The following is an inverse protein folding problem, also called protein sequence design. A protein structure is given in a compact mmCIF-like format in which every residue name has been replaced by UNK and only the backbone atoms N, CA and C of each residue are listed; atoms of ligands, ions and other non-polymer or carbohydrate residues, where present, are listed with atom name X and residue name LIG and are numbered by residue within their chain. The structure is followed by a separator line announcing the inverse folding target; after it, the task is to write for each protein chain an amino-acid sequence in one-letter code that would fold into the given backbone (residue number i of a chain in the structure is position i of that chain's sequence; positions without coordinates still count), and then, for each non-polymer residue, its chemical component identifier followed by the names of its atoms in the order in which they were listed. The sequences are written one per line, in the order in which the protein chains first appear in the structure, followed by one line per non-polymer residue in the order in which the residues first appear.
data_IF_113351219324
#
_entry.id   IF_113351219324
#
_cell.length_a   1.000
_cell.length_b   1.000
_cell.length_c   1.000
_cell.angle_alpha   90.00
_cell.angle_beta   90.00
_cell.angle_gamma   90.00
#
_symmetry.space_group_name_H-M   'P 1'
#
loop_
_entity.id
_entity.type
_entity.pdbx_description
1 polymer ?
#
# COMPACT_ATOMS: atom_id res chain seq x y z
N UNK A 1 -17.82 -1.61 12.38
CA UNK A 1 -17.91 -0.62 11.25
C UNK A 1 -16.20 -1.10 11.00
N UNK A 2 -16.05 -1.30 8.91
CA UNK A 2 -14.90 -1.97 8.79
C UNK A 2 -14.24 -0.72 9.02
N UNK A 3 -12.62 -1.09 9.53
CA UNK A 3 -11.88 0.05 9.66
C UNK A 3 -11.57 0.62 7.98
N UNK A 4 -11.26 1.86 7.91
CA UNK A 4 -10.64 2.46 5.96
C UNK A 4 -9.59 1.14 6.01
N UNK A 5 -9.09 1.28 4.59
CA UNK A 5 -8.03 0.92 4.22
C UNK A 5 -7.03 2.21 4.12
N UNK A 6 -6.18 1.42 4.38
CA UNK A 6 -4.87 2.17 4.51
C UNK A 6 -4.03 2.52 2.89
N UNK A 7 -3.88 3.89 2.39
CA UNK A 7 -2.70 3.92 1.12
C UNK A 7 -1.84 4.26 1.95
N UNK A 8 -0.37 3.50 1.51
CA UNK A 8 0.71 3.90 2.22
C UNK A 8 1.74 4.76 1.20
N UNK A 9 1.67 6.09 1.38
CA UNK A 9 2.40 6.97 -0.14
C UNK A 9 1.57 7.85 -0.07
N UNK A 10 1.85 8.71 -0.96
CA UNK A 10 1.06 10.10 -1.18
C UNK A 10 1.52 10.06 -2.89
N UNK A 11 2.18 9.08 -3.69
CA UNK A 11 2.66 8.81 -5.32
C UNK A 11 1.21 9.17 -5.81
N UNK A 12 2.00 9.49 -7.03
CA UNK A 12 0.86 9.52 -8.70
C UNK A 12 0.26 7.61 -8.28
N UNK A 13 1.24 6.44 -8.31
CA UNK A 13 -0.29 5.69 -8.35
C UNK A 13 -1.05 5.35 -6.97
N UNK A 14 -0.68 6.14 -5.92
CA UNK A 14 -1.74 6.23 -5.25
C UNK A 14 -2.96 6.97 -5.63
N UNK A 15 -2.59 7.61 -6.23
CA UNK A 15 -3.88 8.79 -6.65
C UNK A 15 -5.21 7.48 -7.59
N UNK A 16 -4.02 7.12 -8.49
CA UNK A 16 -4.96 6.09 -9.35
C UNK A 16 -5.82 4.96 -8.51
N UNK A 17 -4.74 4.40 -7.27
CA UNK A 17 -5.67 3.87 -6.02
C UNK A 17 -7.32 4.98 -5.28
N UNK A 18 -6.46 5.46 -5.31
CA UNK A 18 -7.64 6.69 -4.48
C UNK A 18 -9.18 6.92 -5.48
N UNK A 19 -8.73 7.09 -6.96
CA UNK A 19 -9.86 6.66 -7.64
C UNK A 19 -10.33 5.76 -8.25
N UNK A 20 -10.24 4.61 -7.78
CA UNK A 20 -10.79 3.48 -7.88
C UNK A 20 -11.92 2.85 -6.24
N UNK A 21 -11.00 3.06 -4.84
CA UNK A 21 -11.81 3.19 -4.05
C UNK A 21 -12.86 4.33 -3.64
N UNK A 22 -12.57 5.31 -4.67
CA UNK A 22 -13.78 6.11 -4.25
C UNK A 22 -14.75 5.76 -5.67
N UNK A 23 -14.55 5.35 -6.63
CA UNK A 23 -15.68 4.78 -7.07
C UNK A 23 -16.14 3.61 -6.80
N UNK A 24 -16.00 2.71 -5.61
CA UNK A 24 -15.76 1.58 -5.12
C UNK A 24 -16.46 2.19 -3.96
N UNK A 25 -16.82 3.26 -3.42
CA UNK A 25 -17.55 3.63 -2.21
C UNK A 25 -16.69 3.52 -1.13
N UNK A 26 -15.60 2.77 -1.20
CA UNK A 26 -15.05 2.13 0.03
C UNK A 26 -13.87 3.41 0.78
N UNK A 27 -14.40 3.55 2.23
CA UNK A 27 -13.31 4.13 3.01
C UNK A 27 -12.22 3.96 2.91
N UNK A 28 -11.59 4.78 2.88
CA UNK A 28 -9.92 5.06 3.20
C UNK A 28 -8.98 6.03 3.53
N UNK A 29 -7.78 6.31 3.92
CA UNK A 29 -6.66 7.24 4.92
C UNK A 29 -5.83 6.56 3.84
N UNK A 30 -5.02 7.98 3.74
CA UNK A 30 -3.93 8.07 2.86
C UNK A 30 -2.72 8.50 4.37
N UNK A 31 -1.70 7.78 3.99
CA UNK A 31 -0.73 8.06 4.68
C UNK A 31 0.73 8.28 4.07
N UNK A 32 1.32 9.93 4.52
CA UNK A 32 2.36 9.82 3.75
C UNK A 32 3.34 10.69 4.32
N UNK A 33 4.81 10.95 4.21
CA UNK A 33 5.57 11.54 5.22
C UNK A 33 5.71 12.91 4.82
N UNK A 34 5.55 13.41 3.78
CA UNK A 34 6.04 14.56 3.39
C UNK A 34 4.96 16.21 3.20
N UNK A 35 5.38 17.54 3.53
CA UNK A 35 4.02 18.07 3.34
C UNK A 35 4.04 17.98 1.86
N UNK A 36 5.20 18.21 1.00
CA UNK A 36 4.92 18.22 -1.16
C UNK A 36 4.32 17.44 -1.67
N UNK A 37 4.58 16.17 -0.70
CA UNK A 37 3.87 15.32 -2.13
C UNK A 37 2.30 14.88 -0.95
N UNK A 38 1.64 15.36 -0.25
CA UNK A 38 0.39 15.54 0.83
C UNK A 38 -0.22 16.60 -0.32
N UNK A 39 0.58 17.83 -0.43
CA UNK A 39 -0.16 18.86 -1.35
C UNK A 39 -0.85 18.26 -2.58
N UNK A 40 0.41 17.81 -3.15
CA UNK A 40 -0.05 17.35 -4.73
C UNK A 40 -0.98 16.76 -5.02
N UNK A 41 -0.82 15.50 -3.88
CA UNK A 41 -1.84 14.50 -3.94
C UNK A 41 -3.61 15.10 -3.27
N UNK A 42 -3.66 16.51 -2.29
CA UNK A 42 -4.56 16.82 -2.36
C UNK A 42 -5.35 17.42 -2.89
N UNK A 43 -4.58 18.29 -4.06
CA UNK A 43 -4.93 18.98 -5.53
C UNK A 43 -5.33 18.26 -6.91
N UNK A 44 -4.75 16.68 -6.70
CA UNK A 44 -5.29 15.61 -7.37
C UNK A 44 -6.32 14.90 -7.74
N UNK A 45 -6.94 14.66 -5.74
CA UNK A 45 -7.76 13.96 -5.49
C UNK A 45 -8.61 14.40 -4.78
N UNK A 46 -8.75 15.68 -3.85
CA UNK A 46 -9.86 16.28 -3.01
C UNK A 46 -9.24 15.57 -1.39
N UNK A 47 -8.95 14.52 -1.31
CA UNK A 47 -8.65 13.85 -0.39
C UNK A 47 -7.35 14.58 0.57
N UNK A 48 -7.25 14.57 1.94
CA UNK A 48 -5.82 15.02 2.79
C UNK A 48 -5.02 13.65 3.08
N UNK A 49 -3.71 14.00 3.20
CA UNK A 49 -2.79 12.80 3.29
C UNK A 49 -2.62 13.47 5.17
N UNK A 50 -2.54 11.89 5.87
CA UNK A 50 -2.28 12.32 7.21
C UNK A 50 -0.16 12.35 6.81
N UNK A 51 0.02 13.37 7.00
CA UNK A 51 1.59 13.31 7.01
C UNK A 51 2.30 12.72 8.70
N UNK A 52 3.44 12.80 8.19
CA UNK A 52 4.64 12.21 9.64
C UNK A 52 4.99 10.51 9.18
N UNK A 53 4.28 9.57 8.35
CA UNK A 53 5.39 8.62 8.14
C UNK A 53 4.15 7.48 8.60
N UNK A 54 4.59 6.45 7.79
CA UNK A 54 3.66 5.07 8.61
C UNK A 54 3.84 4.45 10.03
N UNK A 55 5.06 4.81 10.42
CA UNK A 55 5.36 4.73 11.97
C UNK A 55 4.90 5.34 13.32
N UNK A 56 4.02 6.43 12.83
CA UNK A 56 3.45 7.52 13.90
C UNK A 56 2.33 6.59 14.02
N UNK A 57 1.55 6.80 12.82
CA UNK A 57 0.10 5.83 12.95
C UNK A 57 0.08 4.53 13.32
N UNK A 58 1.04 3.95 12.84
CA UNK A 58 0.92 1.92 13.76
C UNK A 58 1.33 2.39 15.29
N UNK A 59 1.58 3.30 15.63
CA UNK A 59 1.78 3.60 17.42
C UNK A 59 -0.17 3.38 17.59
N UNK A 60 -0.50 4.12 17.01
CA UNK A 60 -2.18 4.01 17.84
C UNK A 60 -2.92 2.75 17.33
N UNK A 61 -3.24 2.60 16.07
CA UNK A 61 -4.13 1.51 15.09
C UNK A 61 -3.43 0.95 13.79
N UNK A 62 -4.01 0.25 13.51
CA UNK A 62 -3.77 -0.28 12.34
C UNK A 62 -4.62 -0.95 11.31
N UNK A 63 -4.21 -0.71 9.70
CA UNK A 63 -5.77 -1.13 9.30
C UNK A 63 -5.65 -2.65 9.49
N UNK A 64 -6.64 -3.12 8.64
CA UNK A 64 -7.15 -5.15 8.02
C UNK A 64 -6.52 -5.04 6.99
N UNK A 65 -6.86 -3.94 5.90
CA UNK A 65 -6.19 -3.92 4.51
C UNK A 65 -5.23 -2.57 4.38
N UNK A 66 -4.23 -2.90 3.83
CA UNK A 66 -3.38 -1.89 3.49
C UNK A 66 -2.66 -1.91 2.08
N UNK A 67 -2.77 -0.55 1.00
CA UNK A 67 -2.30 -1.10 -0.24
C UNK A 67 -1.03 0.29 0.23
N UNK A 68 0.56 -0.69 -0.18
CA UNK A 68 1.92 0.07 -0.02
C UNK A 68 2.40 0.21 -1.64
N UNK A 69 2.31 2.12 -1.54
CA UNK A 69 2.66 2.52 -3.20
C UNK A 69 3.62 3.59 -2.62
N UNK A 70 4.79 3.58 -1.76
CA UNK A 70 5.54 4.29 -1.98
C UNK A 70 7.06 3.94 -2.93
N UNK A 71 7.85 4.98 -2.79
CA UNK A 71 8.60 4.61 -3.74
C UNK A 71 9.97 3.36 -3.54
N UNK A 72 10.38 2.60 -4.16
CA UNK A 72 11.12 1.70 -4.32
C UNK A 72 11.74 0.97 -3.01
N UNK A 73 12.25 2.36 -2.46
CA UNK A 73 13.55 1.69 -1.39
C UNK A 73 12.52 1.38 -0.71
N UNK A 74 11.64 2.23 -0.47
CA UNK A 74 10.52 1.98 0.98
C UNK A 74 9.35 0.98 1.15
N UNK A 75 9.20 0.14 0.11
CA UNK A 75 8.23 -0.81 -0.19
C UNK A 75 8.65 -2.14 1.01
N UNK A 76 9.33 -2.33 1.32
CA UNK A 76 10.07 -3.57 2.13
C UNK A 76 9.73 -3.12 3.77
N UNK A 77 10.45 -1.82 4.21
CA UNK A 77 10.27 -1.58 5.72
C UNK A 77 8.67 -1.28 6.08
N UNK A 78 8.02 -0.14 4.42
CA UNK A 78 6.34 -0.43 5.04
C UNK A 78 5.57 -1.31 4.92
N UNK A 79 5.95 -2.66 4.68
CA UNK A 79 5.66 -3.77 4.33
C UNK A 79 6.00 -4.59 5.59
N UNK A 80 7.03 -4.81 5.79
CA UNK A 80 7.20 -5.00 7.00
C UNK A 80 6.41 -4.70 8.45
N UNK A 81 6.65 -3.89 8.73
CA UNK A 81 5.62 -2.62 9.37
C UNK A 81 4.62 -2.84 9.85
N UNK A 82 3.46 -3.63 8.62
CA UNK A 82 2.31 -3.53 8.38
C UNK A 82 2.08 -4.76 8.89
N UNK A 83 2.64 -5.89 8.47
CA UNK A 83 2.52 -7.51 8.96
C UNK A 83 3.24 -7.53 10.38
N UNK A 84 3.99 -7.03 11.04
CA UNK A 84 4.38 -6.74 12.48
C UNK A 84 3.13 -5.98 13.05
N UNK A 85 2.26 -5.52 12.49
CA UNK A 85 1.72 -4.50 13.32
C UNK A 85 0.21 -5.45 13.12
N UNK A 86 0.08 -6.63 12.60
CA UNK A 86 -0.97 -7.66 12.28
C UNK A 86 -1.95 -6.86 10.96
N UNK A 87 -1.66 -6.20 10.13
CA UNK A 87 -2.29 -6.11 8.75
C UNK A 87 -3.02 -7.37 8.44
N UNK A 88 -3.78 -7.83 7.81
CA UNK A 88 -4.26 -8.75 7.49
C UNK A 88 -4.29 -9.15 5.40
N UNK A 89 -4.28 -8.06 4.73
CA UNK A 89 -3.91 -7.91 3.92
C UNK A 89 -3.48 -6.65 3.42
N UNK A 90 -2.34 -7.27 2.44
CA UNK A 90 -1.49 -6.19 1.69
C UNK A 90 -1.40 -5.87 0.75
N UNK A 91 -1.76 -5.30 0.00
CA UNK A 91 -1.39 -4.78 -1.80
C UNK A 91 0.24 -4.23 -1.46
N UNK A 92 0.70 -4.81 -1.87
CA UNK A 92 2.13 -4.44 -2.10
C UNK A 92 2.51 -3.78 -3.76
N UNK A 93 3.06 -2.59 -4.09
CA UNK A 93 3.01 -2.40 -5.24
C UNK A 93 4.60 -3.06 -5.76
N UNK A 94 4.62 -2.93 -7.20
CA UNK A 94 5.83 -3.77 -7.68
C UNK A 94 7.03 -3.02 -7.40
N UNK A 95 7.85 -3.32 -7.65
CA UNK A 95 8.54 -5.04 -7.55
C UNK A 95 8.38 -5.62 -6.42
N UNK A 96 7.85 -5.41 -5.18
CA UNK A 96 7.57 -5.79 -3.98
C UNK A 96 8.78 -5.46 -2.97
N UNK A 97 9.91 -4.73 -3.81
CA UNK A 97 11.21 -4.72 -2.81
C UNK A 97 12.55 -4.46 -4.03
N UNK A 98 13.43 -3.89 -3.51
CA UNK A 98 14.96 -3.90 -4.12
C UNK A 98 15.48 -4.96 -4.41
N UNK A 99 15.36 -6.17 -3.55
CA UNK A 99 16.07 -7.29 -3.44
C UNK A 99 15.07 -8.24 -3.37
N UNK A 100 15.49 -9.62 -4.12
CA UNK A 100 15.42 -10.94 -4.14
C UNK A 100 15.31 -11.35 -2.53
N UNK A 101 16.25 -11.10 -1.76
CA UNK A 101 16.22 -11.54 -0.41
C UNK A 101 15.11 -10.93 0.71
N UNK A 102 15.06 -9.59 0.39
CA UNK A 102 13.99 -8.61 0.86
C UNK A 102 12.34 -9.43 0.91
N UNK A 103 12.45 -10.22 -0.82
CA UNK A 103 10.76 -10.58 -0.67
C UNK A 103 10.71 -12.11 0.00
N UNK A 104 12.21 -12.38 0.05
CA UNK A 104 12.12 -14.05 0.56
C UNK A 104 11.67 -13.47 2.13
N UNK A 105 12.13 -12.56 2.93
CA UNK A 105 12.02 -12.05 4.35
C UNK A 105 10.14 -11.59 4.58
N UNK A 106 10.03 -11.02 3.83
CA UNK A 106 8.63 -10.46 3.67
C UNK A 106 7.85 -12.14 3.39
N UNK A 107 7.82 -13.06 2.48
CA UNK A 107 7.14 -13.71 2.08
C UNK A 107 7.05 -14.95 3.77
N UNK A 108 8.37 -15.00 4.23
CA UNK A 108 8.64 -16.04 5.45
C UNK A 108 7.96 -15.05 6.37
N UNK A 109 7.66 -13.84 6.70
CA UNK A 109 6.96 -13.09 7.96
C UNK A 109 5.60 -13.31 7.81
N UNK A 110 5.22 -13.18 6.31
CA UNK A 110 4.21 -13.05 5.97
C UNK A 110 3.36 -14.86 6.67
N UNK A 111 3.92 -15.58 6.23
CA UNK A 111 3.74 -17.12 6.30
C UNK A 111 3.18 -16.91 8.00
N UNK A 112 4.48 -16.93 8.34
CA UNK A 112 4.89 -16.64 9.99
C UNK A 112 3.20 -16.48 10.58
N UNK A 113 2.78 -15.40 10.15
CA UNK A 113 2.06 -14.82 10.96
C UNK A 113 0.84 -14.42 10.26
N UNK A 114 0.55 -15.57 9.20
CA UNK A 114 -0.62 -15.80 8.69
C UNK A 114 -1.51 -14.88 7.70
N UNK A 115 -0.61 -13.67 7.45
CA UNK A 115 -1.01 -12.56 6.66
C UNK A 115 -1.09 -12.22 5.05
N UNK A 116 -1.71 -12.89 4.14
CA UNK A 116 -1.63 -12.27 2.90
C UNK A 116 -1.19 -11.10 2.33
N UNK A 117 -0.22 -10.89 1.58
CA UNK A 117 0.70 -10.38 0.82
C UNK A 117 0.42 -10.42 -0.71
N UNK A 118 0.18 -9.49 -1.31
CA UNK A 118 -0.24 -9.54 -3.01
C UNK A 118 0.58 -8.68 -4.20
N UNK A 119 1.53 -8.92 -4.43
CA UNK A 119 2.37 -8.25 -5.25
C UNK A 119 1.73 -7.85 -6.65
N UNK A 120 0.90 -6.16 -7.04
CA UNK A 120 0.45 -5.49 -7.80
C UNK A 120 1.55 -5.91 -8.87
N UNK A 121 0.97 -6.94 -9.66
CA UNK A 121 1.44 -7.14 -11.00
C UNK A 121 0.48 -7.11 -12.08
N UNK A 122 0.06 -5.43 -12.65
CA UNK A 122 -1.29 -5.32 -13.06
C UNK A 122 -1.05 -5.30 -14.54
N UNK A 123 0.20 -5.67 -15.26
CA UNK A 123 -0.22 -5.97 -16.31
C UNK A 123 -0.63 -7.04 -16.72
N UNK A 124 -0.31 -8.58 -15.83
CA UNK A 124 -1.29 -9.51 -16.05
C UNK A 124 -2.70 -9.59 -16.97
N UNK A 125 -2.94 -8.64 -16.17
CA UNK A 125 -4.60 -8.08 -16.35
C UNK A 125 -5.20 -7.78 -17.52
N UNK A 126 -3.90 -7.19 -18.73
CA UNK A 126 -4.26 -6.63 -20.10
C UNK A 126 -4.45 -7.66 -20.96
N UNK A 127 -5.04 -6.92 -21.64
CA UNK A 127 -5.95 -8.47 -22.42
C UNK A 127 -4.94 -9.11 -23.66
N UNK A 128 -3.66 -8.61 -23.76
CA UNK A 128 -2.73 -9.15 -24.29
C UNK A 128 -2.35 -10.04 -23.69
N UNK A 129 -1.65 -9.97 -22.46
CA UNK A 129 -1.64 -11.21 -21.65
C UNK A 129 -3.02 -12.42 -22.05
N UNK A 130 -4.10 -12.26 -21.83
CA UNK A 130 -5.19 -12.89 -21.34
C UNK A 130 -5.06 -13.95 -22.94
N UNK A 131 -4.71 -13.27 -23.57
CA UNK A 131 -4.35 -13.63 -25.49
C UNK A 131 -3.71 -15.25 -25.78
N UNK A 132 -2.58 -14.54 -24.89
CA UNK A 132 -1.38 -15.78 -24.70
C UNK A 132 -1.39 -16.92 -23.72
N UNK A 133 -2.66 -16.75 -23.34
CA UNK A 133 -3.05 -18.04 -22.25
C UNK A 133 -3.73 -18.78 -23.15
#
# INVERSE_FOLDING_TARGET
MKKPIWIIGASKISEDYSKVLDALNISYDVIGRGIRSASSFKKATGHEVKTGGLTKYLKKSFPDVAIVAVGVEGLFQATKELIESGTKRILLEKPGSVSTDEIIQLNNLANKKKIEVLIAYNRRFYQSVYKMK
#
